data_IF_951612230286
#
_entry.id   IF_951612230286
#
_cell.length_a   1.000
_cell.length_b   1.000
_cell.length_c   1.000
_cell.angle_alpha   90.00
_cell.angle_beta   90.00
_cell.angle_gamma   90.00
#
_symmetry.space_group_name_H-M   'P 1'
#
loop_
_entity.id
_entity.type
_entity.pdbx_description
1 polymer ?
#
# COMPACT_ATOMS: atom_id res chain seq x y z
N UNK A 1 -24.07 15.82 4.65
CA UNK A 1 -23.37 14.76 4.68
C UNK A 1 -22.14 15.18 5.21
N UNK A 2 -21.61 14.57 6.07
CA UNK A 2 -20.28 15.27 6.52
C UNK A 2 -19.38 14.47 5.95
N UNK A 3 -18.37 15.33 5.18
CA UNK A 3 -17.28 15.09 4.81
C UNK A 3 -16.36 13.88 5.76
N UNK A 4 -15.81 12.72 5.40
CA UNK A 4 -15.42 11.85 5.51
C UNK A 4 -13.51 12.25 6.51
N UNK A 5 -13.03 12.54 7.69
CA UNK A 5 -11.97 12.81 7.82
C UNK A 5 -11.00 11.77 7.17
N UNK A 6 -9.69 12.49 7.06
CA UNK A 6 -8.64 11.52 6.53
C UNK A 6 -8.05 11.62 7.48
N UNK A 7 -7.31 9.92 7.58
CA UNK A 7 -6.64 9.29 8.29
C UNK A 7 -5.10 9.00 7.46
N UNK A 8 -4.15 9.30 8.27
CA UNK A 8 -2.65 8.91 8.06
C UNK A 8 -1.91 8.14 8.68
N UNK A 9 -1.25 7.23 8.98
CA UNK A 9 -0.10 6.61 9.47
C UNK A 9 1.00 7.96 10.27
N UNK A 10 0.97 7.95 11.57
CA UNK A 10 1.58 8.57 12.52
C UNK A 10 3.44 8.27 12.22
N UNK A 11 3.95 8.94 12.33
CA UNK A 11 5.80 8.70 11.68
C UNK A 11 6.42 8.06 12.72
N UNK A 12 5.68 7.57 14.05
CA UNK A 12 6.42 6.36 14.82
C UNK A 12 5.64 5.15 14.10
N UNK A 13 4.25 5.06 14.08
CA UNK A 13 3.62 4.09 13.43
C UNK A 13 4.40 3.41 12.10
N UNK A 14 4.72 4.68 11.11
CA UNK A 14 5.71 4.08 9.92
C UNK A 14 7.26 3.81 10.37
N UNK A 15 7.77 4.48 11.10
CA UNK A 15 9.48 3.65 11.42
C UNK A 15 9.01 2.16 12.14
N UNK A 16 8.08 2.37 12.81
CA UNK A 16 8.00 0.66 13.37
C UNK A 16 7.51 -0.08 12.37
N UNK A 17 7.06 0.23 11.40
CA UNK A 17 6.15 -0.42 10.01
C UNK A 17 7.58 -0.68 9.20
N UNK A 18 8.15 -0.02 9.09
CA UNK A 18 9.28 0.02 8.20
C UNK A 18 10.17 -1.02 8.58
N UNK A 19 10.33 -0.92 10.21
CA UNK A 19 11.35 -2.05 10.76
C UNK A 19 10.83 -3.27 10.39
N UNK A 20 9.58 -3.53 10.94
CA UNK A 20 8.80 -4.90 10.61
C UNK A 20 8.97 -5.52 9.02
N UNK A 21 8.81 -4.52 7.93
CA UNK A 21 9.12 -4.72 6.47
C UNK A 21 10.09 -5.11 6.35
N UNK A 22 11.43 -4.75 7.24
CA UNK A 22 12.77 -4.52 6.42
C UNK A 22 12.91 -6.42 7.16
N UNK A 23 12.58 -7.22 8.82
CA UNK A 23 12.75 -8.06 9.02
C UNK A 23 11.82 -9.09 7.93
N UNK A 24 10.70 -8.91 7.51
CA UNK A 24 10.06 -9.80 6.41
C UNK A 24 10.69 -9.37 5.21
N UNK A 25 11.31 -8.61 4.80
CA UNK A 25 11.99 -8.43 3.73
C UNK A 25 13.58 -9.54 3.99
N UNK A 26 14.17 -9.51 4.93
CA UNK A 26 15.14 -10.47 4.87
C UNK A 26 14.73 -11.81 5.01
N UNK A 27 13.72 -11.90 5.92
CA UNK A 27 13.48 -13.27 5.44
C UNK A 27 13.02 -13.84 4.25
N UNK A 28 12.51 -13.42 3.34
CA UNK A 28 11.57 -13.47 2.26
C UNK A 28 13.34 -13.71 1.04
N UNK A 29 14.32 -12.64 1.54
CA UNK A 29 15.30 -12.29 0.27
C UNK A 29 16.60 -13.74 0.62
N UNK A 30 16.79 -13.90 2.21
CA UNK A 30 17.29 -15.03 2.45
C UNK A 30 17.23 -16.68 1.91
N UNK A 31 15.86 -16.59 1.88
CA UNK A 31 15.09 -18.13 1.03
C UNK A 31 15.71 -17.41 -0.66
N UNK A 32 15.39 -16.92 -1.01
CA UNK A 32 15.49 -16.23 -2.39
C UNK A 32 17.10 -16.79 -2.74
N UNK A 33 17.72 -15.84 -1.46
CA UNK A 33 19.43 -16.29 -2.32
C UNK A 33 19.40 -17.96 -1.68
N UNK A 34 19.54 -18.46 -0.50
CA UNK A 34 19.52 -19.88 -0.48
C UNK A 34 19.17 -20.99 -1.68
N UNK A 35 17.91 -20.75 -2.51
CA UNK A 35 17.47 -21.10 -3.71
C UNK A 35 18.46 -20.98 -4.77
N UNK A 36 19.37 -19.61 -5.06
CA UNK A 36 20.45 -19.30 -6.16
C UNK A 36 21.72 -20.37 -5.40
N UNK A 37 21.53 -20.19 -4.06
CA UNK A 37 22.98 -20.60 -3.84
C UNK A 37 23.01 -22.32 -3.81
N UNK A 38 22.38 -22.88 -3.52
CA UNK A 38 22.05 -24.51 -3.37
C UNK A 38 21.90 -24.90 -4.83
N UNK A 39 20.86 -24.28 -5.19
CA UNK A 39 19.94 -24.94 -6.66
C UNK A 39 20.80 -24.58 -8.13
N UNK A 40 21.41 -23.51 -7.71
CA UNK A 40 22.34 -22.77 -9.06
C UNK A 40 21.00 -21.72 -9.55
N UNK A 41 21.65 -20.64 -9.76
CA UNK A 41 20.32 -19.41 -10.74
C UNK A 41 19.83 -20.10 -11.51
N UNK A 42 20.41 -21.02 -12.52
CA UNK A 42 19.91 -21.56 -13.52
C UNK A 42 18.78 -22.46 -13.43
N UNK A 43 18.95 -23.36 -12.30
CA UNK A 43 17.70 -24.12 -11.73
C UNK A 43 16.99 -23.27 -11.58
N UNK A 44 17.25 -22.59 -10.27
CA UNK A 44 16.24 -21.85 -9.43
C UNK A 44 15.31 -20.74 -10.55
N UNK A 45 16.36 -20.54 -11.62
CA UNK A 45 15.35 -19.80 -12.59
C UNK A 45 13.96 -20.36 -13.49
N UNK A 46 14.55 -21.93 -13.70
CA UNK A 46 13.76 -22.83 -14.40
C UNK A 46 12.50 -23.47 -13.59
N UNK A 47 12.89 -23.14 -11.84
CA UNK A 47 11.66 -23.68 -10.98
C UNK A 47 10.41 -22.30 -11.35
N UNK A 48 10.91 -21.14 -11.07
CA UNK A 48 10.21 -19.62 -11.05
C UNK A 48 9.89 -19.76 -12.54
N UNK A 49 10.30 -20.28 -13.35
CA UNK A 49 9.46 -20.08 -14.90
C UNK A 49 8.47 -21.33 -14.95
N UNK A 50 8.25 -22.52 -14.42
CA UNK A 50 7.29 -23.54 -14.32
C UNK A 50 8.34 -24.41 -15.21
N UNK A 51 9.32 -24.04 -15.84
CA UNK A 51 10.08 -25.16 -16.93
C UNK A 51 10.77 -26.17 -15.88
N UNK A 52 10.50 -27.12 -14.96
CA UNK A 52 11.02 -28.01 -14.37
C UNK A 52 10.61 -29.11 -15.28
N UNK A 53 8.98 -29.60 -15.95
CA UNK A 53 8.40 -30.46 -16.37
C UNK A 53 9.15 -31.77 -15.81
N UNK A 54 9.33 -32.80 -16.54
CA UNK A 54 9.80 -34.01 -16.01
C UNK A 54 11.08 -33.85 -15.40
N UNK A 55 12.13 -33.14 -15.78
CA UNK A 55 13.08 -33.15 -14.85
C UNK A 55 13.26 -32.27 -13.69
N UNK A 56 11.71 -32.39 -12.49
CA UNK A 56 11.68 -31.81 -11.27
C UNK A 56 12.35 -33.04 -10.48
N UNK A 57 12.59 -34.48 -11.20
CA UNK A 57 12.85 -35.74 -10.11
C UNK A 57 13.86 -35.54 -10.11
N UNK A 58 15.29 -34.59 -10.45
CA UNK A 58 16.76 -34.49 -10.54
C UNK A 58 17.11 -33.76 -9.47
N UNK A 59 16.12 -32.75 -9.13
CA UNK A 59 16.43 -31.82 -8.08
C UNK A 59 17.50 -32.45 -6.93
N UNK A 60 18.16 -31.82 -6.57
CA UNK A 60 18.84 -32.60 -5.32
C UNK A 60 18.15 -31.96 -4.15
N UNK A 61 17.74 -30.52 -3.68
CA UNK A 61 16.99 -30.05 -2.98
C UNK A 61 15.42 -29.43 -3.10
N UNK A 62 14.40 -29.31 -2.37
CA UNK A 62 13.56 -28.58 -2.54
C UNK A 62 13.47 -27.07 -2.71
N UNK A 63 12.96 -26.93 -4.01
CA UNK A 63 12.87 -25.00 -4.23
C UNK A 63 12.53 -24.49 -2.84
N UNK A 64 12.94 -23.32 -2.17
CA UNK A 64 12.18 -22.79 -1.25
C UNK A 64 11.22 -21.72 -1.36
N UNK A 65 11.14 -21.10 -2.68
CA UNK A 65 10.86 -19.96 -3.41
C UNK A 65 9.89 -19.63 -4.54
N UNK A 66 9.33 -19.23 -5.18
CA UNK A 66 8.71 -19.33 -5.87
C UNK A 66 8.61 -17.86 -6.88
N UNK A 67 8.86 -17.25 -8.20
CA UNK A 67 8.30 -16.02 -8.55
C UNK A 67 7.63 -15.19 -8.00
N UNK A 68 6.35 -15.52 -7.08
CA UNK A 68 5.76 -15.03 -5.99
C UNK A 68 6.30 -14.13 -4.69
N UNK A 69 7.75 -15.16 -4.48
CA UNK A 69 8.12 -14.83 -2.94
C UNK A 69 9.30 -13.95 -3.71
N UNK A 70 9.43 -13.61 -5.19
CA UNK A 70 10.25 -12.22 -5.64
C UNK A 70 9.78 -11.18 -5.80
N UNK A 71 8.37 -11.30 -5.65
CA UNK A 71 7.33 -10.35 -5.86
C UNK A 71 7.02 -9.43 -4.34
N UNK A 72 6.70 -10.86 -3.44
CA UNK A 72 6.30 -10.57 -2.23
C UNK A 72 7.46 -9.83 -1.06
N UNK A 73 9.22 -9.88 -1.81
CA UNK A 73 10.44 -9.68 -1.37
C UNK A 73 10.46 -7.98 -1.77
N UNK A 74 9.88 -7.55 -3.34
CA UNK A 74 10.56 -6.26 -3.82
C UNK A 74 8.79 -5.46 -3.44
N UNK A 75 7.89 -6.13 -3.01
CA UNK A 75 6.67 -5.57 -1.97
C UNK A 75 7.39 -4.78 -0.49
N UNK A 76 7.77 -5.89 -0.33
CA UNK A 76 8.43 -5.49 1.46
C UNK A 76 9.74 -4.53 1.44
N UNK A 77 10.51 -4.70 0.34
CA UNK A 77 11.62 -3.89 0.18
C UNK A 77 10.82 -2.35 -0.02
N UNK A 78 9.65 -2.45 -0.89
CA UNK A 78 8.98 -0.69 -1.71
C UNK A 78 8.51 -0.17 -0.28
N UNK A 79 7.78 -1.29 0.74
CA UNK A 79 7.27 -0.80 1.69
C UNK A 79 8.11 -0.08 2.81
N UNK A 80 8.97 -0.83 3.06
CA UNK A 80 10.60 -0.09 3.96
C UNK A 80 11.25 1.08 3.83
N UNK A 81 11.03 1.33 1.83
CA UNK A 81 11.25 2.70 1.51
C UNK A 81 10.23 3.82 1.85
N UNK A 82 9.24 3.26 1.44
CA UNK A 82 8.01 4.50 1.87
C UNK A 82 8.15 4.79 2.87
N UNK A 83 8.61 3.75 4.23
CA UNK A 83 8.08 3.97 5.52
C UNK A 83 9.28 5.24 6.00
N UNK A 84 10.23 4.89 5.40
CA UNK A 84 11.43 5.70 5.92
C UNK A 84 11.81 7.15 5.24
N UNK A 85 11.46 7.40 3.96
CA UNK A 85 11.08 8.44 3.21
C UNK A 85 10.22 9.18 3.71
N UNK A 86 9.36 9.19 4.47
CA UNK A 86 7.77 9.44 4.84
C UNK A 86 6.71 9.45 3.66
N UNK A 87 6.73 8.67 2.51
CA UNK A 87 5.73 8.72 1.43
C UNK A 87 4.72 8.71 1.42
N UNK A 88 3.98 9.46 1.16
CA UNK A 88 2.19 9.04 1.40
C UNK A 88 1.41 8.12 0.89
N UNK A 89 2.45 7.42 0.17
CA UNK A 89 1.79 5.51 0.16
C UNK A 89 2.18 4.70 1.14
N UNK A 90 2.99 5.17 2.33
CA UNK A 90 3.64 3.98 3.07
C UNK A 90 1.89 3.77 4.00
N UNK A 91 1.02 4.07 4.06
CA UNK A 91 0.53 3.11 4.86
C UNK A 91 -0.40 2.41 4.18
N UNK A 92 -0.88 2.33 3.07
CA UNK A 92 -0.93 1.52 2.33
C UNK A 92 -0.17 0.36 1.73
N UNK A 93 0.93 0.90 1.54
CA UNK A 93 2.47 -0.17 1.34
C UNK A 93 2.67 -1.08 2.35
N UNK A 94 2.62 -0.91 3.71
CA UNK A 94 2.90 -1.35 4.86
C UNK A 94 1.77 -1.96 5.20
N UNK A 95 0.17 -1.55 5.20
CA UNK A 95 -1.04 -2.83 5.25
C UNK A 95 -0.80 -3.56 3.89
N UNK A 96 -0.95 -3.67 3.29
CA UNK A 96 -1.00 -4.51 2.09
C UNK A 96 0.56 -5.63 2.36
N UNK A 97 1.36 -5.38 2.37
CA UNK A 97 2.39 -6.00 2.82
C UNK A 97 2.43 -7.00 3.89
N UNK A 98 2.31 -6.27 5.48
CA UNK A 98 1.19 -7.10 6.30
C UNK A 98 0.51 -8.36 5.93
N UNK A 99 -0.39 -7.38 5.24
CA UNK A 99 -1.47 -8.66 4.83
C UNK A 99 -1.17 -9.99 3.62
N UNK A 100 -0.19 -10.04 2.92
CA UNK A 100 0.12 -10.64 2.25
C UNK A 100 1.09 -11.38 2.97
N UNK A 101 2.32 -10.95 3.65
CA UNK A 101 2.87 -11.42 4.26
C UNK A 101 2.63 -12.88 5.16
N UNK A 102 1.53 -12.45 5.96
CA UNK A 102 0.76 -13.20 7.16
C UNK A 102 -0.53 -14.20 5.97
N UNK A 103 -0.61 -13.65 4.93
CA UNK A 103 -1.22 -14.65 4.14
C UNK A 103 -0.24 -15.97 3.85
N UNK A 104 0.65 -15.25 3.06
CA UNK A 104 1.61 -16.20 1.95
C UNK A 104 2.45 -17.33 3.08
N UNK A 105 2.85 -17.01 4.53
CA UNK A 105 3.40 -17.50 5.49
C UNK A 105 2.14 -18.18 6.38
N UNK A 106 1.52 -17.87 6.42
CA UNK A 106 0.49 -19.35 7.61
C UNK A 106 0.47 -20.34 6.97
N UNK A 107 0.38 -20.34 5.52
CA UNK A 107 -0.19 -21.85 4.91
C UNK A 107 0.98 -22.82 5.16
N UNK A 108 2.09 -22.29 4.70
CA UNK A 108 3.95 -22.87 4.52
C UNK A 108 3.61 -23.60 6.53
N UNK A 109 3.04 -23.01 8.01
CA UNK A 109 3.19 -23.90 8.93
C UNK A 109 2.19 -24.77 9.17
N UNK A 110 1.35 -25.07 8.38
CA UNK A 110 0.82 -27.26 8.19
C UNK A 110 1.65 -27.28 7.35
N UNK A 111 1.38 -26.58 5.57
CA UNK A 111 2.38 -27.46 4.85
C UNK A 111 3.75 -28.21 5.39
N UNK A 112 4.42 -27.21 5.91
CA UNK A 112 5.89 -27.75 6.29
C UNK A 112 5.46 -28.67 8.09
N UNK A 113 4.70 -28.33 8.72
CA UNK A 113 4.04 -28.83 9.88
C UNK A 113 3.93 -29.93 10.13
N UNK A 114 3.03 -30.35 9.39
CA UNK A 114 2.49 -31.75 8.46
C UNK A 114 2.54 -32.98 7.85
N UNK A 115 3.66 -32.43 7.32
CA UNK A 115 4.73 -33.00 6.11
C UNK A 115 4.93 -34.42 6.44
N UNK A 116 4.53 -35.36 6.16
CA UNK A 116 4.91 -36.58 5.99
C UNK A 116 4.79 -37.83 5.30
N UNK A 117 5.59 -38.89 5.08
CA UNK A 117 5.55 -39.83 3.76
C UNK A 117 4.42 -40.50 3.72
N UNK A 118 2.98 -40.50 4.96
CA UNK A 118 1.78 -40.53 4.41
C UNK A 118 0.80 -39.68 4.04
N UNK A 119 1.70 -38.18 4.43
CA UNK A 119 0.53 -36.93 4.14
C UNK A 119 1.56 -36.00 3.58
N UNK A 120 1.69 -36.19 1.80
CA UNK A 120 2.44 -35.58 1.67
C UNK A 120 2.26 -34.16 0.91
N UNK A 121 2.66 -33.13 1.76
CA UNK A 121 2.35 -31.68 0.92
C UNK A 121 2.93 -31.43 -0.11
N UNK A 122 3.89 -31.58 -0.24
CA UNK A 122 5.27 -31.16 -1.58
C UNK A 122 4.64 -31.99 -2.87
N UNK A 123 4.85 -31.40 -4.09
CA UNK A 123 4.65 -32.04 -4.79
C UNK A 123 5.32 -33.15 -5.29
N UNK A 124 6.90 -32.58 -5.39
CA UNK A 124 8.11 -32.77 -5.30
C UNK A 124 8.07 -34.21 -4.64
N UNK A 125 8.21 -34.93 -4.63
CA UNK A 125 8.68 -36.79 -3.28
C UNK A 125 9.70 -36.23 -3.22
N UNK A 126 10.19 -37.72 -2.18
CA UNK A 126 11.15 -37.78 -1.46
C UNK A 126 12.11 -37.19 -0.42
N UNK A 127 11.49 -36.12 0.19
CA UNK A 127 12.00 -34.76 0.89
C UNK A 127 11.48 -35.25 2.17
N UNK A 128 12.11 -36.63 2.55
CA UNK A 128 10.92 -36.79 3.98
C UNK A 128 12.62 -36.25 5.09
N UNK A 129 12.54 -35.71 6.43
CA UNK A 129 13.21 -35.19 7.48
C UNK A 129 14.42 -34.08 6.45
N UNK A 130 14.11 -33.48 6.02
CA UNK A 130 14.70 -32.28 5.19
C UNK A 130 15.22 -31.07 6.01
N UNK A 131 16.01 -31.07 6.98
CA UNK A 131 16.04 -29.38 7.96
C UNK A 131 16.06 -28.39 7.06
N UNK A 132 16.02 -28.50 6.16
CA UNK A 132 15.26 -26.85 5.30
C UNK A 132 13.75 -27.14 5.27
N UNK A 133 13.04 -28.38 5.47
CA UNK A 133 11.48 -27.95 5.78
C UNK A 133 11.05 -27.64 7.48
N UNK A 134 12.12 -27.69 8.33
CA UNK A 134 11.98 -27.71 10.20
C UNK A 134 12.67 -26.10 10.11
N UNK A 135 13.54 -25.18 9.15
CA UNK A 135 13.81 -24.10 8.30
C UNK A 135 12.60 -23.21 8.24
N UNK A 136 12.16 -24.24 7.33
CA UNK A 136 10.83 -23.08 6.86
C UNK A 136 9.57 -22.90 7.74
N UNK A 137 9.36 -23.22 8.17
CA UNK A 137 8.47 -23.70 9.80
C UNK A 137 8.59 -22.84 10.66
N UNK A 138 10.47 -23.03 11.01
CA UNK A 138 10.24 -22.54 12.19
C UNK A 138 10.23 -20.65 11.87
N UNK A 139 10.75 -20.08 11.16
CA UNK A 139 11.17 -19.05 10.38
C UNK A 139 9.58 -18.65 9.94
N UNK A 140 8.59 -19.35 9.53
CA UNK A 140 7.53 -18.92 9.03
C UNK A 140 6.50 -18.22 10.13
N UNK A 141 6.34 -19.20 11.23
CA UNK A 141 6.02 -19.12 12.45
C UNK A 141 6.17 -17.76 13.10
N UNK A 142 7.45 -17.43 13.21
CA UNK A 142 7.61 -16.51 13.45
C UNK A 142 7.34 -14.94 12.95
N UNK A 143 7.71 -15.21 11.33
CA UNK A 143 6.75 -14.09 10.65
C UNK A 143 5.65 -13.89 10.76
N UNK A 144 4.63 -14.87 11.11
CA UNK A 144 3.41 -14.55 11.34
C UNK A 144 2.83 -14.21 12.48
N UNK A 145 3.88 -14.46 13.80
CA UNK A 145 3.88 -14.05 15.18
C UNK A 145 4.46 -12.68 14.73
N UNK A 146 4.85 -11.70 13.86
CA UNK A 146 5.32 -10.34 14.14
C UNK A 146 4.73 -9.50 12.70
N UNK A 147 3.27 -10.02 12.34
CA UNK A 147 2.23 -9.68 11.66
C UNK A 147 1.88 -9.32 12.23
N UNK A 148 1.43 -9.69 13.97
CA UNK A 148 0.05 -9.28 14.70
C UNK A 148 0.50 -7.96 15.21
N UNK A 149 1.93 -7.91 15.84
CA UNK A 149 2.51 -6.69 16.24
C UNK A 149 2.21 -5.36 15.15
N UNK A 150 2.42 -5.55 14.31
CA UNK A 150 2.69 -4.49 13.25
C UNK A 150 1.27 -4.28 12.62
N UNK A 151 0.44 -5.21 12.51
CA UNK A 151 -1.19 -5.11 12.35
C UNK A 151 -1.75 -4.16 13.78
N UNK A 152 -1.50 -4.29 14.85
CA UNK A 152 -2.13 -3.42 16.22
C UNK A 152 -0.90 -2.31 16.00
N UNK A 153 -0.01 -1.94 15.53
CA UNK A 153 1.17 -0.15 14.94
C UNK A 153 0.27 -0.02 14.22
N UNK A 154 -0.15 -0.74 12.97
CA UNK A 154 -1.02 0.13 12.23
C UNK A 154 -1.92 0.79 12.46
N UNK A 155 -2.99 -0.07 13.14
CA UNK A 155 -4.43 0.36 13.41
C UNK A 155 -4.22 1.83 14.68
N UNK A 156 -3.08 1.23 15.86
CA UNK A 156 -3.04 2.43 16.68
C UNK A 156 -2.76 3.85 15.87
N UNK A 157 -1.53 3.73 15.26
CA UNK A 157 -0.79 4.25 14.58
C UNK A 157 -1.78 5.58 13.44
N UNK A 158 -2.81 5.29 13.03
CA UNK A 158 -3.64 5.89 12.12
C UNK A 158 -4.16 7.21 13.42
N UNK A 159 -3.75 8.45 12.87
CA UNK A 159 -4.26 9.54 13.16
C UNK A 159 -5.16 10.48 12.16
N UNK A 160 -6.08 11.40 12.25
CA UNK A 160 -6.82 12.08 11.82
C UNK A 160 -5.73 13.27 11.17
N UNK A 161 -5.68 13.40 10.07
CA UNK A 161 -5.05 14.42 9.66
C UNK A 161 -5.73 16.00 9.42
N UNK A 162 -5.25 16.58 10.10
CA UNK A 162 -5.70 18.31 10.44
C UNK A 162 -5.14 19.17 9.68
N UNK A 163 -3.97 18.85 8.71
CA UNK A 163 -3.68 19.87 7.83
C UNK A 163 -2.60 21.07 8.29
N UNK A 164 -2.60 21.14 9.74
CA UNK A 164 -1.90 22.19 10.18
C UNK A 164 -0.30 21.79 10.48
N UNK A 165 0.99 22.50 10.09
CA UNK A 165 1.88 21.82 10.49
C UNK A 165 2.07 21.74 11.97
N UNK A 166 2.80 21.15 12.50
CA UNK A 166 2.91 20.72 13.66
C UNK A 166 3.37 22.33 14.78
N UNK A 167 1.96 23.46 14.91
CA UNK A 167 2.75 24.30 15.50
C UNK A 167 4.07 24.05 16.24
N UNK A 168 5.28 25.04 16.07
CA UNK A 168 6.60 24.49 17.26
C UNK A 168 5.79 24.54 18.14
N UNK A 169 6.26 23.61 19.01
CA UNK A 169 5.74 23.25 20.70
C UNK A 169 5.51 24.84 21.25
N UNK A 170 4.87 25.62 21.28
CA UNK A 170 4.48 26.68 21.94
C UNK A 170 5.78 26.53 23.23
N UNK A 171 7.04 27.84 22.94
CA UNK A 171 7.95 27.97 23.44
C UNK A 171 7.51 27.77 25.11
N UNK A 172 7.36 26.72 25.73
CA UNK A 172 7.28 26.87 27.43
C UNK A 172 6.48 27.86 27.77
N UNK A 173 4.99 27.86 28.57
CA UNK A 173 4.20 28.59 28.51
C UNK A 173 4.66 29.78 29.79
N UNK A 174 3.77 31.04 29.01
CA UNK A 174 4.88 32.11 30.19
C UNK A 174 5.39 31.03 31.68
N UNK A 175 6.55 31.64 31.90
CA UNK A 175 6.77 31.32 33.36
C UNK A 175 5.88 31.47 34.68
N UNK A 176 5.88 30.55 34.95
CA UNK A 176 4.81 30.57 36.07
C UNK A 176 4.75 31.64 36.74
N UNK A 177 3.78 32.60 37.12
CA UNK A 177 3.31 33.75 37.30
C UNK A 177 3.97 33.45 39.20
N UNK A 178 4.87 34.25 39.92
CA UNK A 178 5.15 33.91 40.83
C UNK A 178 3.88 33.61 42.22
N UNK A 179 3.38 32.82 42.10
CA UNK A 179 2.15 32.29 43.67
C UNK A 179 2.24 33.21 44.74
N UNK A 180 1.77 34.69 44.54
CA UNK A 180 2.00 35.09 45.42
C UNK A 180 1.57 37.12 45.25
N UNK A 181 1.95 37.44 44.30
CA UNK A 181 1.74 38.59 43.59
C UNK A 181 -0.12 38.98 44.13
N UNK A 182 -0.11 39.52 44.76
CA UNK A 182 -1.28 40.75 45.40
C UNK A 182 -1.90 41.49 44.32
N UNK A 183 -3.10 41.26 43.25
CA UNK A 183 -3.78 42.11 42.80
C UNK A 183 -3.55 44.00 43.37
N UNK A 184 -2.82 44.72 42.81
CA UNK A 184 -2.21 45.71 42.91
C UNK A 184 -1.25 46.18 43.55
N UNK A 185 -0.01 45.68 43.58
CA UNK A 185 1.49 45.64 43.41
C UNK A 185 1.98 46.58 42.42
N UNK A 186 2.52 47.72 42.37
CA UNK A 186 3.19 48.19 41.21
C UNK A 186 4.38 47.40 40.97
N UNK A 187 4.72 46.81 40.04
CA UNK A 187 5.48 45.93 39.25
C UNK A 187 6.78 46.86 38.91
N UNK A 188 7.68 46.90 40.07
CA UNK A 188 9.49 47.42 40.03
C UNK A 188 9.59 47.46 38.23
N UNK A 189 10.08 48.83 37.65
CA UNK A 189 10.38 48.66 36.38
C UNK A 189 11.73 47.20 35.75
N UNK A 190 10.88 46.83 35.23
CA UNK A 190 12.08 45.57 34.98
C UNK A 190 12.95 46.35 33.93
N UNK A 191 14.32 45.32 34.11
CA UNK A 191 15.40 46.30 33.60
C UNK A 191 15.37 45.84 32.24
N UNK A 192 15.05 46.86 31.24
CA UNK A 192 14.94 46.59 29.80
C UNK A 192 14.61 45.33 28.98
N UNK A 193 13.87 44.44 29.32
CA UNK A 193 13.64 43.46 28.31
C UNK A 193 14.12 43.98 26.80
N UNK A 194 14.90 43.25 26.58
CA UNK A 194 15.27 43.27 25.06
C UNK A 194 13.95 43.09 23.95
N UNK A 195 13.39 44.16 23.46
CA UNK A 195 12.51 43.97 23.37
C UNK A 195 12.58 43.15 21.78
N UNK A 196 12.95 41.43 21.64
CA UNK A 196 12.66 41.21 20.58
C UNK A 196 12.22 41.49 19.95
N UNK A 197 12.03 42.45 18.82
CA UNK A 197 11.32 42.38 17.99
C UNK A 197 10.33 41.19 17.36
N UNK A 198 9.08 41.12 17.76
CA UNK A 198 8.90 40.33 17.02
C UNK A 198 9.35 39.92 15.78
N UNK A 199 9.36 38.61 15.95
CA UNK A 199 9.91 38.08 14.48
C UNK A 199 9.03 38.06 13.28
N UNK A 200 9.40 39.06 12.65
CA UNK A 200 8.24 39.25 11.06
C UNK A 200 8.12 38.00 11.09
N UNK A 201 6.69 37.97 11.05
CA UNK A 201 6.00 36.21 10.74
C UNK A 201 6.00 36.00 9.36
N UNK A 202 6.82 34.73 9.75
CA UNK A 202 7.74 34.13 8.82
C UNK A 202 6.54 33.59 7.50
N UNK A 203 5.95 34.20 6.15
CA UNK A 203 5.39 33.82 5.82
C UNK A 203 4.83 32.73 5.44
N UNK A 204 3.34 32.03 6.35
CA UNK A 204 3.11 30.71 6.31
C UNK A 204 4.00 30.07 4.90
N UNK A 205 5.23 29.18 5.09
CA UNK A 205 5.40 28.17 3.47
C UNK A 205 4.73 27.20 3.25
N UNK A 206 3.80 27.29 2.37
CA UNK A 206 2.69 26.49 2.15
C UNK A 206 3.50 25.11 2.50
N UNK A 207 3.35 23.83 3.06
CA UNK A 207 3.68 22.83 3.25
C UNK A 207 3.89 22.44 1.63
N UNK A 208 4.90 21.96 1.57
CA UNK A 208 5.07 21.06 0.10
C UNK A 208 4.74 20.55 -0.49
N UNK A 209 3.90 20.49 -1.37
CA UNK A 209 3.19 19.32 -2.11
C UNK A 209 3.16 18.00 -1.82
N UNK A 210 4.28 17.55 -1.70
CA UNK A 210 5.01 16.13 -1.32
C UNK A 210 4.83 16.04 0.08
N UNK A 211 4.50 16.73 1.15
CA UNK A 211 4.09 16.16 2.67
C UNK A 211 2.05 16.43 2.74
N UNK A 212 1.19 16.37 1.61
CA UNK A 212 -0.22 16.96 1.80
C UNK A 212 -0.25 15.06 1.04
N UNK A 213 -1.24 14.46 2.14
CA UNK A 213 -1.73 13.06 2.06
C UNK A 213 -2.42 13.07 0.78
N UNK A 214 -2.10 12.18 -0.58
CA UNK A 214 -2.85 12.52 -2.20
C UNK A 214 -3.81 11.58 -1.97
N UNK A 215 -5.18 11.71 -2.80
CA UNK A 215 -6.08 10.65 -2.79
C UNK A 215 -6.20 10.24 -4.56
N UNK A 216 -6.26 8.58 -4.75
CA UNK A 216 -6.57 8.52 -6.05
C UNK A 216 -7.29 9.52 -6.92
N UNK A 217 -6.68 9.45 -7.75
CA UNK A 217 -7.22 10.44 -9.18
C UNK A 217 -8.48 9.52 -9.76
N UNK A 218 -9.68 9.67 -10.35
CA UNK A 218 -10.16 9.16 -11.12
C UNK A 218 -10.24 8.08 -12.14
N UNK A 219 -8.85 8.40 -12.63
CA UNK A 219 -8.23 7.44 -14.01
C UNK A 219 -8.04 6.50 -13.05
N UNK A 220 -7.56 6.54 -11.70
CA UNK A 220 -6.16 5.40 -10.83
C UNK A 220 -7.14 4.18 -10.44
N UNK A 221 -8.45 5.48 -9.71
CA UNK A 221 -9.84 4.26 -9.34
C UNK A 221 -10.46 3.81 -10.19
N UNK A 222 -10.72 3.85 -11.13
CA UNK A 222 -10.98 3.35 -12.32
C UNK A 222 -10.37 2.01 -13.01
N UNK A 223 -9.37 2.25 -13.52
CA UNK A 223 -8.44 1.41 -13.49
C UNK A 223 -7.95 0.28 -12.57
N UNK A 224 -7.56 0.79 -11.57
CA UNK A 224 -7.45 -0.49 -10.43
C UNK A 224 -9.04 -1.39 -10.18
N UNK A 225 -10.14 -0.62 -10.13
CA UNK A 225 -11.70 -1.46 -10.13
C UNK A 225 -11.59 -2.18 -11.57
N UNK A 226 -11.01 -1.69 -12.73
CA UNK A 226 -11.48 -2.73 -14.03
C UNK A 226 -10.09 -3.69 -13.78
N UNK A 227 -8.96 -3.84 -13.19
CA UNK A 227 -8.13 -4.62 -13.17
C UNK A 227 -7.94 -5.81 -12.25
N UNK A 228 -8.07 -4.90 -11.54
CA UNK A 228 -7.97 -6.00 -9.91
C UNK A 228 -9.75 -6.88 -9.68
N UNK A 229 -10.57 -5.90 -10.47
CA UNK A 229 -11.88 -6.64 -10.62
C UNK A 229 -11.46 -7.75 -11.44
N UNK A 230 -11.03 -7.39 -12.48
CA UNK A 230 -10.76 -9.20 -13.87
C UNK A 230 -10.27 -9.74 -13.08
N UNK A 231 -8.66 -9.61 -12.26
CA UNK A 231 -8.08 -10.62 -11.86
C UNK A 231 -9.08 -11.60 -10.99
N UNK A 232 -9.65 -10.76 -10.00
CA UNK A 232 -10.80 -11.59 -9.11
C UNK A 232 -11.70 -12.76 -9.34
N UNK A 233 -12.38 -11.97 -11.31
CA UNK A 233 -13.00 -12.39 -12.11
C UNK A 233 -12.47 -14.41 -12.67
N UNK A 234 -10.98 -14.13 -12.78
CA UNK A 234 -10.12 -14.67 -13.46
C UNK A 234 -9.96 -16.06 -12.01
N UNK A 235 -9.81 -15.15 -10.96
CA UNK A 235 -9.07 -16.10 -9.41
C UNK A 235 -10.43 -17.24 -9.28
N UNK A 236 -11.50 -16.47 -9.04
CA UNK A 236 -12.77 -17.17 -8.96
C UNK A 236 -13.37 -18.08 -10.07
N UNK A 237 -12.89 -17.61 -11.41
CA UNK A 237 -12.97 -18.61 -12.49
C UNK A 237 -11.68 -19.81 -12.63
N UNK A 238 -10.40 -19.69 -11.75
CA UNK A 238 -10.32 -21.37 -11.44
C UNK A 238 -10.52 -21.96 -10.68
N UNK A 239 -11.07 -20.68 -9.28
CA UNK A 239 -11.61 -21.86 -8.31
C UNK A 239 -12.41 -22.67 -8.57
N UNK A 240 -13.84 -22.35 -9.63
CA UNK A 240 -14.91 -22.74 -9.96
C UNK A 240 -14.49 -23.72 -10.62
N UNK A 241 -13.17 -23.96 -11.68
CA UNK A 241 -13.02 -25.24 -12.50
C UNK A 241 -12.73 -25.75 -12.36
N UNK A 242 -12.00 -25.63 -11.36
CA UNK A 242 -10.81 -26.73 -10.28
C UNK A 242 -12.00 -27.85 -9.58
N UNK A 243 -12.89 -26.88 -9.24
CA UNK A 243 -13.82 -28.06 -8.33
C UNK A 243 -14.47 -28.31 -9.24
N UNK A 244 -14.98 -27.63 -10.31
CA UNK A 244 -16.08 -28.66 -11.17
C UNK A 244 -15.44 -29.72 -12.20
N UNK A 245 -13.99 -29.85 -12.82
CA UNK A 245 -13.88 -30.81 -13.16
C UNK A 245 -13.13 -31.80 -11.82
N UNK A 246 -12.32 -31.53 -10.82
CA UNK A 246 -11.83 -32.22 -9.64
C UNK A 246 -13.08 -32.60 -8.60
N UNK A 247 -14.00 -31.97 -8.41
CA UNK A 247 -14.57 -32.17 -7.50
C UNK A 247 -14.16 -31.71 -6.49
N UNK A 248 -15.03 -31.58 -4.95
CA UNK A 248 -14.47 -30.93 -3.87
C UNK A 248 -13.55 -31.92 -2.93
N UNK A 249 -13.27 -32.91 -3.48
CA UNK A 249 -11.99 -33.16 -2.60
C UNK A 249 -10.94 -32.77 -2.84
N UNK A 250 -10.38 -32.56 -4.36
CA UNK A 250 -9.64 -32.19 -5.45
C UNK A 250 -9.55 -30.61 -4.88
N UNK A 251 -10.49 -29.63 -5.01
CA UNK A 251 -10.76 -28.12 -4.56
C UNK A 251 -9.83 -28.21 -3.29
N UNK A 252 -10.32 -28.99 -2.24
CA UNK A 252 -10.04 -29.34 -1.01
C UNK A 252 -8.48 -29.34 -0.79
N UNK A 253 -7.70 -30.20 -1.59
CA UNK A 253 -6.42 -30.25 -1.78
C UNK A 253 -5.67 -29.25 -2.45
N UNK A 254 -6.26 -28.60 -3.22
CA UNK A 254 -5.27 -27.27 -3.68
C UNK A 254 -5.58 -26.26 -2.82
N UNK A 255 -6.60 -26.19 -1.86
CA UNK A 255 -6.67 -25.09 -0.81
C UNK A 255 -5.96 -25.54 0.41
N UNK A 256 -5.71 -26.96 0.95
CA UNK A 256 -5.01 -27.06 1.89
C UNK A 256 -3.22 -27.35 1.52
N UNK A 257 -3.40 -27.59 0.41
CA UNK A 257 -1.77 -28.01 -0.20
C UNK A 257 -1.22 -29.25 -0.15
N UNK A 258 -2.46 -30.16 -0.08
CA UNK A 258 -1.70 -31.36 -0.13
C UNK A 258 -1.58 -32.25 -1.65
N UNK A 259 -0.42 -32.83 -1.87
CA UNK A 259 -0.02 -33.00 -2.92
C UNK A 259 0.56 -31.82 -4.05
N UNK A 260 0.35 -30.56 -3.44
CA UNK A 260 0.11 -29.36 -4.73
C UNK A 260 0.97 -28.56 -4.50
N UNK A 261 2.07 -28.14 -3.56
CA UNK A 261 2.66 -27.67 -3.39
C UNK A 261 4.30 -27.62 -3.67
N UNK A 262 4.53 -26.74 -4.49
CA UNK A 262 6.11 -26.50 -5.15
C UNK A 262 7.19 -26.42 -4.98
N UNK A 263 7.46 -25.22 -3.53
CA UNK A 263 8.11 -24.99 -3.05
C UNK A 263 7.92 -24.56 -1.63
N UNK A 264 8.72 -24.83 -0.82
CA UNK A 264 8.55 -24.52 0.69
C UNK A 264 7.72 -23.76 1.04
N UNK A 265 8.09 -22.15 0.87
CA UNK A 265 7.69 -20.91 1.16
C UNK A 265 6.01 -20.76 0.63
N UNK A 266 5.75 -21.75 -1.02
CA UNK A 266 4.60 -21.23 -1.37
C UNK A 266 3.40 -21.58 -0.75
N UNK A 267 2.51 -20.98 -1.36
CA UNK A 267 1.15 -20.95 -0.51
C UNK A 267 0.20 -21.97 -1.44
N UNK A 268 -0.38 -22.80 -1.12
CA UNK A 268 -1.42 -23.73 -1.91
C UNK A 268 -1.98 -22.65 -2.69
N UNK A 269 -2.77 -23.34 -4.24
CA UNK A 269 -2.84 -22.72 -5.50
C UNK A 269 -4.08 -22.07 -5.00
N UNK A 270 -4.85 -22.68 -4.46
CA UNK A 270 -6.52 -22.25 -3.51
C UNK A 270 -6.62 -21.23 -2.72
N UNK A 271 -5.30 -21.57 -1.86
CA UNK A 271 -4.93 -20.35 -0.46
C UNK A 271 -4.65 -19.17 -1.31
N UNK A 272 -3.75 -19.23 -2.47
CA UNK A 272 -3.73 -17.73 -3.14
C UNK A 272 -4.44 -16.92 -3.92
N UNK A 273 -5.20 -18.18 -4.45
CA UNK A 273 -6.53 -17.40 -5.06
C UNK A 273 -7.38 -16.81 -4.15
N UNK A 274 -7.69 -17.39 -3.23
CA UNK A 274 -8.88 -16.60 -2.02
C UNK A 274 -7.61 -15.16 -1.63
N UNK A 275 -6.43 -15.33 -1.25
CA UNK A 275 -5.88 -14.10 -0.91
C UNK A 275 -5.89 -12.77 -1.85
N UNK A 276 -5.99 -13.33 -3.41
CA UNK A 276 -6.00 -11.90 -4.40
C UNK A 276 -7.52 -12.00 -4.52
N UNK A 277 -8.44 -12.75 -4.37
CA UNK A 277 -9.39 -12.27 -4.29
C UNK A 277 -9.95 -11.44 -3.11
N UNK A 278 -9.47 -11.58 -1.78
CA UNK A 278 -9.89 -10.75 -0.58
C UNK A 278 -9.47 -9.24 -1.05
N UNK A 279 -7.51 -9.34 -1.00
CA UNK A 279 -6.72 -7.97 -1.57
C UNK A 279 -7.09 -7.41 -2.41
N UNK A 280 -7.55 -8.15 -3.59
CA UNK A 280 -8.36 -7.48 -4.91
C UNK A 280 -9.27 -6.57 -4.33
N UNK A 281 -10.11 -7.27 -3.47
CA UNK A 281 -11.64 -6.62 -3.38
C UNK A 281 -11.45 -5.71 -2.39
N UNK A 282 -10.82 -5.66 -0.85
CA UNK A 282 -9.81 -4.47 -0.44
C UNK A 282 -9.41 -3.70 -1.32
N UNK A 283 -8.63 -3.64 -2.04
CA UNK A 283 -8.08 -2.33 -3.39
C UNK A 283 -8.93 -2.16 -4.30
N UNK A 284 -10.06 -2.88 -4.23
CA UNK A 284 -11.09 -2.09 -5.24
C UNK A 284 -12.19 -1.36 -4.68
N UNK A 285 -12.32 -1.84 -3.46
CA UNK A 285 -13.28 -1.24 -2.17
C UNK A 285 -12.49 0.47 -1.91
N UNK A 286 -11.20 0.36 -1.60
CA UNK A 286 -10.27 1.46 -1.55
C UNK A 286 -10.49 2.30 -2.22
N UNK A 287 -10.11 2.14 -3.55
CA UNK A 287 -10.04 2.63 -4.81
C UNK A 287 -11.24 3.55 -5.02
N UNK A 288 -12.33 2.71 -4.92
CA UNK A 288 -13.59 3.31 -5.50
C UNK A 288 -14.17 4.18 -4.24
N UNK A 289 -13.67 4.01 -3.42
CA UNK A 289 -13.99 4.81 -1.88
C UNK A 289 -13.08 6.03 -1.68
N UNK A 290 -12.18 6.01 -3.25
CA UNK A 290 -11.23 7.64 -2.91
C UNK A 290 -10.24 7.34 -1.67
N UNK A 291 -10.18 6.65 -0.99
CA UNK A 291 -9.31 6.70 0.85
C UNK A 291 -7.76 6.46 0.34
N UNK A 292 -7.16 7.75 1.15
CA UNK A 292 -5.58 7.94 0.65
C UNK A 292 -4.70 6.84 0.88
N UNK A 293 -5.10 6.01 1.59
CA UNK A 293 -4.61 4.14 1.29
C UNK A 293 -4.68 3.45 0.15
N UNK A 294 -5.57 3.87 -0.76
CA UNK A 294 -5.94 2.67 -1.97
C UNK A 294 -4.85 2.92 -2.82
N UNK A 295 -3.89 3.89 -2.84
CA UNK A 295 -2.75 4.36 -3.62
C UNK A 295 -1.59 3.75 -3.67
N UNK A 296 -1.26 3.15 -1.99
CA UNK A 296 -0.14 2.60 -1.33
C UNK A 296 -0.36 0.98 -1.51
N UNK A 297 -1.70 1.06 -1.66
CA UNK A 297 -2.24 -0.45 -1.20
C UNK A 297 -2.15 -1.28 -2.96
N UNK A 298 -2.64 -0.56 -3.94
CA UNK A 298 -3.05 -0.94 -5.18
C UNK A 298 -1.41 -1.08 -5.85
N UNK A 299 -0.30 -0.22 -5.47
CA UNK A 299 0.57 -0.25 -5.65
C UNK A 299 1.34 -1.49 -5.73
N UNK A 300 1.12 -1.61 -3.88
CA UNK A 300 1.62 -2.52 -3.61
C UNK A 300 1.16 -4.09 -4.30
N UNK A 301 0.39 -4.19 -4.75
CA UNK A 301 -0.17 -5.66 -5.06
C UNK A 301 -0.10 -5.16 -6.58
N UNK A 302 0.41 -4.29 -7.82
CA UNK A 302 1.27 -4.46 -8.58
C UNK A 302 2.35 -4.63 -8.66
N UNK A 303 3.24 -4.50 -7.55
CA UNK A 303 4.53 -4.65 -6.91
C UNK A 303 4.67 -6.13 -7.41
N UNK A 304 3.58 -6.28 -6.28
CA UNK A 304 3.62 -8.11 -5.71
C UNK A 304 3.31 -9.26 -6.92
N UNK A 305 2.58 -8.83 -8.17
CA UNK A 305 1.83 -9.07 -9.32
C UNK A 305 2.62 -9.02 -10.41
N UNK A 306 3.61 -8.29 -10.90
CA UNK A 306 4.59 -7.50 -11.74
C UNK A 306 5.65 -8.99 -12.24
N UNK A 307 6.04 -9.29 -11.30
CA UNK A 307 7.13 -10.24 -11.61
C UNK A 307 7.15 -11.59 -11.73
N UNK A 308 5.76 -12.17 -11.16
CA UNK A 308 5.23 -13.17 -11.18
C UNK A 308 4.40 -13.16 -12.89
N UNK A 309 3.63 -12.16 -13.23
CA UNK A 309 3.37 -11.89 -14.31
C UNK A 309 4.43 -12.28 -15.48
N UNK A 310 5.87 -11.18 -15.37
CA UNK A 310 6.62 -11.24 -16.13
C UNK A 310 7.42 -12.97 -16.34
N UNK A 311 7.68 -13.21 -15.18
CA UNK A 311 8.19 -14.72 -14.94
C UNK A 311 7.63 -15.81 -15.65
N UNK A 312 6.05 -15.87 -15.51
CA UNK A 312 5.01 -16.49 -16.04
C UNK A 312 5.10 -16.40 -17.55
N UNK A 313 5.25 -15.11 -18.12
CA UNK A 313 5.64 -14.85 -19.80
C UNK A 313 6.46 -15.25 -20.21
N UNK A 314 7.68 -15.03 -19.38
CA UNK A 314 8.65 -15.27 -19.86
C UNK A 314 9.08 -16.72 -19.98
N UNK A 315 8.60 -17.76 -19.08
CA UNK A 315 9.20 -19.28 -19.28
C UNK A 315 7.76 -19.79 -20.54
N UNK A 316 6.39 -19.11 -20.77
CA UNK A 316 5.46 -19.77 -21.63
C UNK A 316 6.68 -19.06 -22.92
N UNK A 317 6.91 -18.23 -23.37
CA UNK A 317 7.85 -17.77 -24.47
C UNK A 317 9.21 -19.02 -24.68
N UNK A 318 9.89 -19.14 -23.78
CA UNK A 318 10.76 -19.96 -23.65
C UNK A 318 10.52 -21.33 -23.91
N UNK A 319 9.51 -22.07 -23.50
CA UNK A 319 8.74 -23.43 -23.57
C UNK A 319 8.86 -23.14 -25.37
N UNK A 320 8.29 -22.42 -25.60
CA UNK A 320 7.06 -22.00 -27.21
C UNK A 320 6.22 -22.05 -26.95
N UNK A 321 5.29 -21.92 -25.66
CA UNK A 321 3.79 -22.29 -25.87
C UNK A 321 3.16 -21.43 -25.78
N UNK A 322 3.60 -20.24 -25.44
CA UNK A 322 2.57 -18.76 -25.84
C UNK A 322 1.51 -18.67 -26.90
N UNK A 323 1.92 -18.98 -28.10
CA UNK A 323 1.18 -18.96 -29.45
C UNK A 323 0.51 -20.28 -29.53
N UNK A 324 0.95 -21.38 -28.67
CA UNK A 324 -0.09 -22.64 -29.17
C UNK A 324 -1.23 -22.77 -28.13
N UNK A 325 -2.37 -22.83 -28.47
CA UNK A 325 -3.51 -23.23 -27.80
C UNK A 325 -3.56 -24.32 -26.65
N UNK A 326 -2.69 -25.75 -27.13
CA UNK A 326 -2.74 -26.71 -26.27
C UNK A 326 -3.53 -27.94 -26.40
N UNK A 327 -3.19 -29.25 -26.79
CA UNK A 327 -4.46 -29.97 -27.01
C UNK A 327 -4.92 -30.69 -26.28
N UNK A 328 -4.76 -30.27 -24.95
CA UNK A 328 -5.59 -30.72 -23.61
C UNK A 328 -6.64 -30.15 -23.24
N UNK A 329 -6.26 -29.03 -23.06
CA UNK A 329 -7.36 -28.34 -22.69
C UNK A 329 -7.20 -26.75 -22.84
N UNK A 330 -7.10 -26.22 -24.42
CA UNK A 330 -7.09 -25.08 -25.37
C UNK A 330 -7.83 -23.76 -24.61
N UNK A 331 -8.91 -23.74 -24.24
CA UNK A 331 -9.86 -22.43 -23.49
C UNK A 331 -9.19 -22.37 -22.75
N UNK A 332 -8.44 -23.58 -21.75
CA UNK A 332 -8.00 -23.03 -20.44
C UNK A 332 -6.61 -22.42 -20.52
N UNK A 333 -5.72 -23.03 -21.83
CA UNK A 333 -4.68 -22.25 -22.01
C UNK A 333 -4.77 -21.00 -22.81
N UNK A 334 -5.73 -20.76 -23.49
CA UNK A 334 -6.14 -18.98 -23.51
C UNK A 334 -6.28 -18.46 -22.38
N UNK A 335 -6.93 -18.36 -21.75
CA UNK A 335 -7.25 -17.70 -20.39
C UNK A 335 -6.49 -17.22 -19.74
N UNK A 336 -4.94 -18.28 -19.61
CA UNK A 336 -4.25 -18.49 -18.44
C UNK A 336 -3.25 -17.49 -19.41
N UNK A 337 -2.50 -17.21 -20.64
CA UNK A 337 -1.96 -16.38 -21.20
C UNK A 337 -3.14 -14.82 -21.12
N UNK A 338 -4.18 -14.96 -21.41
CA UNK A 338 -5.05 -13.55 -21.31
C UNK A 338 -4.94 -13.11 -19.68
N UNK A 339 -4.85 -14.00 -18.90
CA UNK A 339 -4.52 -13.35 -17.29
C UNK A 339 -3.49 -13.19 -17.05
N UNK A 340 -2.28 -13.36 -17.60
CA UNK A 340 -0.85 -12.76 -17.54
C UNK A 340 -0.53 -11.59 -18.32
N UNK A 341 -1.04 -11.60 -19.47
CA UNK A 341 -1.11 -10.35 -20.14
C UNK A 341 -1.86 -9.14 -19.43
N UNK A 342 -3.28 -9.47 -19.09
CA UNK A 342 -3.52 -8.27 -18.30
C UNK A 342 -3.05 -8.20 -16.82
N UNK A 343 -2.49 -8.83 -16.43
CA UNK A 343 -1.84 -8.68 -14.74
C UNK A 343 -0.22 -8.37 -15.02
N UNK A 344 0.40 -8.80 -16.41
CA UNK A 344 1.57 -7.24 -16.35
C UNK A 344 0.73 -5.95 -17.08
N UNK A 345 0.05 -6.11 -17.61
CA UNK A 345 -0.49 -4.47 -18.10
C UNK A 345 -1.18 -3.88 -17.47
N UNK A 346 -1.73 -4.58 -16.45
CA UNK A 346 -2.46 -3.98 -15.43
C UNK A 346 -1.49 -3.62 -14.09
N UNK A 347 -0.46 -3.99 -13.92
CA UNK A 347 0.60 -3.95 -12.79
C UNK A 347 1.26 -2.98 -13.55
N UNK A 348 1.25 -2.74 -14.38
CA UNK A 348 2.65 -1.48 -15.13
C UNK A 348 1.57 -0.52 -15.41
N UNK A 349 0.56 -0.43 -15.56
CA UNK A 349 -0.26 0.59 -15.73
C UNK A 349 -0.92 1.36 -14.54
N UNK A 350 -1.03 0.49 -12.94
CA UNK A 350 -1.07 0.96 -11.88
C UNK A 350 0.14 1.59 -11.21
N UNK A 351 1.01 1.13 -11.82
CA UNK A 351 2.32 1.29 -11.36
C UNK A 351 2.71 3.01 -11.35
N UNK A 352 2.80 3.42 -13.07
CA UNK A 352 2.49 4.75 -13.51
C UNK A 352 1.58 5.72 -12.73
N UNK A 353 0.69 5.14 -12.91
CA UNK A 353 -0.37 5.75 -12.29
C UNK A 353 -0.62 6.52 -10.91
N UNK A 354 0.20 5.27 -10.37
CA UNK A 354 0.53 5.66 -8.72
C UNK A 354 1.41 6.81 -8.87
N UNK A 355 2.64 6.71 -9.47
CA UNK A 355 3.86 7.30 -9.56
C UNK A 355 3.08 9.17 -9.73
N UNK A 356 2.37 9.27 -10.45
CA UNK A 356 1.85 10.54 -10.81
C UNK A 356 1.29 10.75 -9.92
N UNK A 357 1.26 12.46 -9.70
CA UNK A 357 0.76 12.99 -8.53
C UNK A 357 -1.08 12.77 -8.66
N UNK A 358 -1.22 12.54 -7.52
CA UNK A 358 -2.26 12.84 -6.93
C UNK A 358 -3.41 13.87 -6.73
N UNK A 359 -4.80 13.63 -5.95
CA UNK A 359 -5.27 15.00 -5.78
C UNK A 359 -5.46 14.84 -4.54
N UNK A 360 -4.67 16.45 -4.25
CA UNK A 360 -4.51 16.84 -2.46
C UNK A 360 -5.61 16.05 -1.81
N UNK A 361 -5.31 15.71 -0.68
CA UNK A 361 -6.72 15.72 0.27
C UNK A 361 -6.82 16.84 1.14
N UNK A 362 -8.39 17.43 1.30
CA UNK A 362 -8.54 18.63 1.89
C UNK A 362 -8.39 18.25 3.10
N UNK A 363 -7.83 19.06 3.88
CA UNK A 363 -8.22 19.56 5.65
C UNK A 363 -9.31 18.74 6.05
N UNK A 364 -9.42 18.18 6.96
CA UNK A 364 -11.04 17.87 8.27
C UNK A 364 -10.79 19.23 8.60
N UNK A 365 -12.37 19.89 8.93
CA UNK A 365 -12.32 21.14 9.25
C UNK A 365 -11.67 20.46 10.79
N UNK A 366 -11.19 22.11 11.43
CA UNK A 366 -10.55 22.20 12.53
C UNK A 366 -11.66 21.69 13.70
N UNK A 367 -11.07 20.72 14.71
CA UNK A 367 -11.92 20.62 15.45
C UNK A 367 -12.56 22.55 16.53
N UNK A 368 -13.88 22.27 16.74
CA UNK A 368 -14.25 23.93 17.32
C UNK A 368 -13.67 23.36 18.38
N UNK A 369 -12.93 25.41 19.00
CA UNK A 369 -12.82 25.51 20.03
C UNK A 369 -13.59 24.88 21.23
N UNK A 370 -13.09 24.24 22.09
CA UNK A 370 -14.38 23.64 23.16
C UNK A 370 -15.09 22.64 22.61
N UNK A 371 -14.41 21.29 21.83
CA UNK A 371 -15.54 20.51 21.50
C UNK A 371 -14.27 19.27 22.20
N UNK A 372 -15.47 19.12 22.70
CA UNK A 372 -14.67 18.09 23.70
C UNK A 372 -13.60 16.45 23.24
N UNK A 373 -12.59 17.04 23.46
CA UNK A 373 -11.39 15.94 23.29
C UNK A 373 -12.58 14.37 23.46
N UNK A 374 -12.31 13.52 22.86
CA UNK A 374 -12.92 12.30 22.71
C UNK A 374 -12.03 11.37 23.91
N UNK A 375 -12.87 10.59 24.47
CA UNK A 375 -12.07 10.53 25.85
C UNK A 375 -10.92 9.41 25.58
N UNK A 376 -10.09 9.27 25.20
CA UNK A 376 -9.05 8.28 25.00
C UNK A 376 -7.56 9.08 24.81
N UNK A 377 -7.07 10.26 24.33
CA UNK A 377 -5.90 10.91 24.28
C UNK A 377 -5.53 10.92 25.65
N UNK A 378 -4.37 10.23 26.32
CA UNK A 378 -3.62 10.11 27.91
C UNK A 378 -3.94 11.22 28.51
N UNK A 379 -4.45 9.56 29.87
CA UNK A 379 -4.07 10.82 31.20
C UNK A 379 -3.24 11.01 31.54
N UNK A 380 -2.67 11.82 32.26
CA UNK A 380 -1.63 12.07 32.67
C UNK A 380 -0.74 13.74 32.84
N UNK A 381 -1.75 14.95 31.98
CA UNK A 381 -1.58 16.16 32.78
C UNK A 381 -2.69 16.60 33.13
N UNK A 382 -3.53 17.25 34.38
CA UNK A 382 -3.86 18.12 34.73
C UNK A 382 -3.59 19.39 34.03
N UNK A 383 -4.26 19.54 32.62
CA UNK A 383 -4.69 20.84 32.48
C UNK A 383 -5.40 22.03 33.60
N UNK A 384 -4.61 22.75 34.41
CA UNK A 384 -5.00 23.72 35.13
C UNK A 384 -6.51 24.01 34.74
N UNK A 385 -7.74 23.70 34.82
CA UNK A 385 -8.98 25.05 34.59
C UNK A 385 -8.54 26.29 34.91
N UNK A 386 -8.54 27.21 34.04
CA UNK A 386 -8.48 28.32 34.73
C UNK A 386 -9.76 28.77 35.64
N UNK A 387 -9.39 29.43 36.98
CA UNK A 387 -10.40 29.57 37.53
C UNK A 387 -10.57 30.71 37.59
N UNK A 388 -12.26 30.86 36.85
CA UNK A 388 -12.45 32.34 36.84
C UNK A 388 -12.95 32.78 38.32
N UNK A 389 -12.82 33.37 38.70
CA UNK A 389 -12.77 34.82 40.08
C UNK A 389 -14.60 34.71 40.22
N UNK A 390 -15.47 34.21 40.81
CA UNK A 390 -16.63 34.65 41.24
C UNK A 390 -16.70 35.67 41.14
N UNK A 391 -17.26 36.34 39.83
CA UNK A 391 -17.57 37.80 39.80
C UNK A 391 -18.84 38.36 40.39
N UNK A 392 -18.21 39.36 41.38
CA UNK A 392 -18.88 40.43 42.56
C UNK A 392 -20.20 40.79 42.05
N UNK A 393 -21.36 40.39 42.92
CA UNK A 393 -22.59 41.14 42.36
C UNK A 393 -23.35 42.65 42.07
N UNK A 394 -24.23 42.76 41.94
CA UNK A 394 -24.63 43.81 40.96
C UNK A 394 -24.39 44.86 41.72
N UNK A 395 -23.52 45.61 41.45
CA UNK A 395 -23.31 46.98 42.01
C UNK A 395 -24.89 48.13 41.38
N UNK A 396 -24.82 49.03 41.96
CA UNK A 396 -25.74 49.78 41.26
C UNK A 396 -25.45 51.18 40.03
N UNK A 397 -26.71 50.64 39.21
CA UNK A 397 -26.33 51.76 37.58
C UNK A 397 -25.34 52.98 37.99
N UNK A 398 -24.36 52.89 37.00
CA UNK A 398 -23.88 54.22 35.99
C UNK A 398 -24.62 53.97 35.04
N UNK A 399 -24.20 55.76 34.67
CA UNK A 399 -24.90 56.33 33.79
C UNK A 399 -23.91 55.70 32.32
N UNK A 400 -24.78 55.19 31.69
CA UNK A 400 -24.99 54.24 30.18
C UNK A 400 -23.66 55.38 29.10
N UNK A 401 -22.42 54.76 28.93
CA UNK A 401 -22.29 55.42 27.87
C UNK A 401 -23.00 54.77 26.56
N UNK A 402 -22.81 56.15 25.82
CA UNK A 402 -23.42 56.08 24.50
C UNK A 402 -22.58 55.23 22.90
N UNK A 403 -22.68 53.88 23.24
CA UNK A 403 -21.99 53.45 21.71
C UNK A 403 -22.12 54.55 20.78
N UNK A 404 -21.04 54.86 19.67
CA UNK A 404 -21.58 55.24 18.54
C UNK A 404 -22.35 55.33 17.62
N UNK A 405 -23.16 55.51 16.80
CA UNK A 405 -24.20 54.78 15.56
C UNK A 405 -23.55 54.15 14.71
N UNK A 406 -23.82 53.04 14.32
CA UNK A 406 -23.39 52.48 13.03
C UNK A 406 -23.30 52.99 11.93
N UNK A 407 -22.04 53.19 11.37
CA UNK A 407 -21.81 53.91 10.02
C UNK A 407 -22.76 53.22 8.78
N UNK A 408 -23.72 53.28 8.14
CA UNK A 408 -24.67 53.23 6.65
C UNK A 408 -23.57 52.65 6.15
N UNK A 409 -23.77 51.47 5.40
CA UNK A 409 -23.26 50.76 4.72
C UNK A 409 -23.12 51.26 3.58
N UNK A 410 -21.88 51.56 2.98
CA UNK A 410 -21.30 52.32 1.75
C UNK A 410 -22.08 51.75 0.32
N UNK A 411 -22.35 52.56 -0.75
CA UNK A 411 -22.81 52.19 -2.03
C UNK A 411 -21.66 51.14 -2.76
N UNK A 412 -22.13 49.69 -3.23
CA UNK A 412 -21.67 48.50 -3.80
C UNK A 412 -20.42 49.25 -4.73
N UNK A 413 -19.14 48.63 -4.80
CA UNK A 413 -18.03 49.33 -6.23
C UNK A 413 -18.87 49.34 -7.48
N UNK A 414 -18.50 49.73 -8.32
CA UNK A 414 -19.34 49.20 -9.83
C UNK A 414 -18.70 47.97 -10.74
N UNK A 415 -19.74 48.00 -11.26
CA UNK A 415 -19.52 46.42 -11.80
C UNK A 415 -17.95 46.87 -13.00
N UNK A 416 -16.62 46.07 -12.47
CA UNK A 416 -15.94 45.70 -14.20
C UNK A 416 -16.76 45.12 -14.91
N UNK A 417 -17.02 45.90 -16.24
CA UNK A 417 -17.21 44.79 -17.36
C UNK A 417 -16.26 44.21 -17.65
N UNK A 418 -16.76 42.54 -18.12
CA UNK A 418 -15.86 41.90 -18.42
C UNK A 418 -15.06 41.91 -19.82
N UNK A 419 -13.56 42.07 -19.94
CA UNK A 419 -13.50 42.16 -21.24
C UNK A 419 -13.13 40.76 -21.84
N UNK A 420 -13.32 40.92 -23.57
CA UNK A 420 -13.71 39.78 -24.34
C UNK A 420 -12.31 38.84 -23.97
N UNK A 421 -12.48 37.23 -24.34
CA UNK A 421 -11.65 36.30 -24.05
C UNK A 421 -10.20 36.87 -25.15
N UNK A 422 -9.19 36.70 -24.53
CA UNK A 422 -7.88 36.17 -25.46
C UNK A 422 -8.20 35.55 -26.51
N UNK A 423 -7.86 35.61 -27.63
CA UNK A 423 -8.19 35.20 -29.43
C UNK A 423 -7.02 33.88 -29.32
N UNK A 424 -7.91 32.63 -29.25
CA UNK A 424 -6.82 30.68 -29.58
C UNK A 424 -5.59 31.35 -30.24
N UNK A 425 -4.41 31.24 -30.50
CA UNK A 425 -2.96 31.46 -31.25
C UNK A 425 -3.13 30.36 -32.19
N UNK A 426 -2.23 31.35 -33.56
CA UNK A 426 -2.76 29.90 -34.77
C UNK A 426 -2.31 29.02 -34.62
N UNK A 427 -2.89 28.11 -35.69
CA UNK A 427 -2.88 26.41 -35.63
C UNK A 427 -1.24 26.12 -35.87
N UNK A 428 -0.46 25.29 -35.46
CA UNK A 428 0.19 24.24 -35.85
C UNK A 428 0.36 23.57 -37.08
N UNK A 429 1.54 23.74 -37.82
CA UNK A 429 0.91 22.38 -38.93
C UNK A 429 1.26 21.27 -38.65
N UNK A 430 0.32 20.09 -39.34
CA UNK A 430 0.08 19.05 -39.09
C UNK A 430 1.53 18.03 -39.52
N UNK A 431 2.25 17.22 -38.82
CA UNK A 431 3.68 16.62 -39.54
C UNK A 431 3.17 15.91 -39.99
N UNK A 432 4.49 15.47 -40.97
CA UNK A 432 4.59 15.35 -42.45
C UNK A 432 4.67 12.99 -42.31
N UNK A 433 3.64 12.81 -42.89
CA UNK A 433 3.68 11.54 -43.55
C UNK A 433 4.43 10.59 -43.09
N UNK A 434 4.87 9.49 -42.52
CA UNK A 434 5.57 8.58 -42.17
C UNK A 434 5.60 7.18 -43.45
N UNK A 435 6.62 7.03 -44.24
CA UNK A 435 6.56 6.07 -45.39
C UNK A 435 6.13 4.57 -44.92
N UNK A 436 5.83 4.31 -45.94
CA UNK A 436 4.79 2.89 -46.01
C UNK A 436 6.16 2.03 -45.87
N UNK A 437 5.54 0.34 -45.14
CA UNK A 437 6.53 -0.73 -44.77
C UNK A 437 6.83 -1.31 -46.18
N UNK A 438 8.24 -1.56 -46.61
CA UNK A 438 8.61 -2.30 -47.13
C UNK A 438 8.06 -3.93 -47.30
N UNK A 439 7.73 -4.44 -47.90
CA UNK A 439 7.86 -5.89 -48.30
C UNK A 439 8.71 -6.93 -48.38
N UNK A 440 9.16 -7.56 -47.48
CA UNK A 440 10.22 -8.49 -47.36
C UNK A 440 9.58 -9.90 -47.07
N UNK A 441 9.94 -10.43 -48.84
CA UNK A 441 9.31 -11.61 -48.77
C UNK A 441 10.37 -12.94 -48.32
N UNK A 442 9.96 -13.79 -48.38
CA UNK A 442 11.14 -15.01 -48.56
C UNK A 442 11.48 -15.99 -47.05
N UNK A 443 11.39 -16.71 -47.09
CA UNK A 443 12.21 -17.57 -45.95
C UNK A 443 11.79 -18.56 -45.15
N UNK A 444 10.80 -19.70 -46.07
CA UNK A 444 10.85 -21.31 -45.55
C UNK A 444 11.53 -21.62 -44.37
N UNK A 445 11.05 -22.37 -43.28
CA UNK A 445 11.88 -23.16 -42.85
C UNK A 445 10.79 -24.48 -41.86
N UNK A 446 10.94 -24.95 -42.50
CA UNK A 446 9.98 -26.34 -42.14
C UNK A 446 10.73 -26.49 -40.84
N UNK A 447 9.71 -27.78 -40.02
CA UNK A 447 10.19 -28.24 -38.73
C UNK A 447 10.97 -29.51 -38.67
N UNK A 448 11.48 -30.11 -37.83
CA UNK A 448 12.26 -31.36 -37.44
C UNK A 448 11.33 -31.92 -35.83
N UNK A 449 11.69 -32.87 -36.02
CA UNK A 449 10.65 -33.71 -35.34
C UNK A 449 10.43 -34.01 -33.89
N UNK A 450 9.35 -34.66 -33.38
CA UNK A 450 9.11 -35.07 -32.01
C UNK A 450 9.94 -36.02 -31.30
N UNK A 451 10.55 -35.32 -30.03
CA UNK A 451 10.12 -36.64 -29.17
C UNK A 451 9.39 -35.96 -27.81
#
# INVERSE_FOLDING_TARGET
MAMPQVRVLGKGARITGGIFCLLFALHTWIWVLRDILELEFATTWRVWTGGLGSAAGELTDIPATTATDVGLGLLQIAAVFAAFTGAWAAGGLIAVTTALTLSYRLPVIWHAGLHSESSPYYALGGFFNDPAVDAAWTSCVWTVIFCVPLAIVLMAGNRTWTGQPPQPAQPYGQPPQPYGQAYGQPVPPQPQQVVISPQPHQPYEPPLPSESPQRPTGAHAVVTAVFLGLLMVFHVGWSLEAFSNGGGDYWLKLFTGEGTVVALLDASLGWEWLTLIIAGGVGVGLALARRVSARGFTLGLAILLLPEAFIALWGQLDAGTFFELGDAAPVAGAFGRLQVLITLAGAVTLIVLTLRPGIPAQPGPAPAPGAAVPFGAQPGQPVPQPYFPPQPGPGPAGPAYAYPPSQPAGPPPPAQSAGPPPGAPPGTPPPPASPPPQGGAGGTFGPPPAY
#
